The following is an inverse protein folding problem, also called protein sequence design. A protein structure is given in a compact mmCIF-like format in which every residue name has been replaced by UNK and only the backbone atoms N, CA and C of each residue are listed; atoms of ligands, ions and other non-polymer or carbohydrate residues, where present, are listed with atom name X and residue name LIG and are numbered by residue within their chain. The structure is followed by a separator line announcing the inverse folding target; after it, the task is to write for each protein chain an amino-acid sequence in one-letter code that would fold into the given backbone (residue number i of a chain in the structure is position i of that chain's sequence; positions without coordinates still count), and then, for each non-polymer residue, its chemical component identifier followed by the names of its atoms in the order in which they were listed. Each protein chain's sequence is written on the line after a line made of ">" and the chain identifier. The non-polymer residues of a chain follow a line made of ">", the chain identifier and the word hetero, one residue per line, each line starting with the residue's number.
data_IF_609173043601
#
_entry.id   IF_609173043601
#
_cell.length_a   1.000
_cell.length_b   1.000
_cell.length_c   1.000
_cell.angle_alpha   90.00
_cell.angle_beta   90.00
_cell.angle_gamma   90.00
#
_symmetry.space_group_name_H-M   'P 1'
#
loop_
_entity.id
_entity.type
_entity.pdbx_description
1 polymer ?
#
# COMPACT_ATOMS: atom_id res chain seq x y z
N UNK A 1 18.94 1.89 11.28
CA UNK A 1 17.80 1.31 11.57
C UNK A 1 17.14 2.66 10.76
N UNK A 2 16.32 1.55 9.75
CA UNK A 2 15.04 2.57 9.15
C UNK A 2 14.26 3.05 10.17
N UNK A 3 13.83 4.31 10.49
CA UNK A 3 12.65 4.95 11.20
C UNK A 3 11.30 4.80 10.86
N UNK A 4 10.73 4.17 11.45
CA UNK A 4 9.14 3.85 11.59
C UNK A 4 8.64 5.13 11.56
N UNK A 5 7.61 5.09 10.62
CA UNK A 5 6.62 6.56 10.51
C UNK A 5 5.15 5.73 11.49
N UNK A 6 4.53 6.69 11.73
CA UNK A 6 2.96 6.48 12.25
C UNK A 6 2.31 5.68 11.01
N UNK A 7 1.57 4.70 11.83
CA UNK A 7 1.28 3.28 10.38
C UNK A 7 -0.21 4.31 9.61
N UNK A 8 -0.11 3.79 8.76
CA UNK A 8 -1.47 4.10 7.73
C UNK A 8 -2.67 3.72 7.94
N UNK A 9 -3.69 4.47 7.89
CA UNK A 9 -5.13 3.84 8.87
C UNK A 9 -5.55 3.31 7.43
N UNK A 10 -6.20 2.24 8.20
CA UNK A 10 -6.38 0.72 7.12
C UNK A 10 -7.67 0.50 7.27
N UNK A 11 -8.66 0.78 5.95
CA UNK A 11 -10.34 0.51 6.28
C UNK A 11 -10.82 -0.12 4.62
N UNK A 12 -11.36 -0.68 5.44
CA UNK A 12 -12.63 -1.88 4.35
C UNK A 12 -12.98 -0.89 3.25
N UNK A 13 -13.39 -2.00 2.14
CA UNK A 13 -13.73 -0.78 0.97
C UNK A 13 -15.52 -0.40 0.97
N UNK A 14 -15.95 -0.75 2.01
CA UNK A 14 -17.59 -0.08 2.54
C UNK A 14 -16.99 1.36 2.30
N UNK A 15 -16.17 1.86 2.82
CA UNK A 15 -15.59 3.39 3.17
C UNK A 15 -14.84 4.31 1.91
N UNK A 16 -15.35 4.39 1.32
CA UNK A 16 -14.45 5.42 0.26
C UNK A 16 -15.18 6.85 0.41
N UNK A 17 -14.31 7.41 1.10
CA UNK A 17 -14.21 9.13 1.16
C UNK A 17 -14.17 9.66 -0.20
N UNK A 18 -14.62 10.29 -0.52
CA UNK A 18 -14.05 11.41 -1.50
C UNK A 18 -12.79 12.05 -1.38
N UNK A 19 -11.89 12.12 -1.95
CA UNK A 19 -10.44 13.15 -2.18
C UNK A 19 -11.11 14.59 -2.58
N UNK A 20 -11.21 15.45 -1.72
CA UNK A 20 -11.36 17.28 -2.47
C UNK A 20 -10.26 17.40 -3.53
N UNK A 21 -10.34 18.32 -3.74
CA UNK A 21 -9.29 19.37 -4.44
C UNK A 21 -8.25 19.10 -4.18
N UNK A 22 -7.04 18.18 -4.72
CA UNK A 22 -5.53 17.48 -4.48
C UNK A 22 -4.96 18.46 -6.06
N UNK A 23 -4.39 18.03 -6.25
CA UNK A 23 -3.11 18.04 -7.16
C UNK A 23 -2.88 16.51 -7.60
N UNK A 24 -3.78 15.42 -8.22
CA UNK A 24 -3.44 14.19 -8.40
C UNK A 24 -1.97 14.19 -9.28
N UNK A 25 -1.20 13.27 -8.70
CA UNK A 25 -0.35 12.81 -9.56
C UNK A 25 -0.22 11.37 -10.06
N UNK A 26 -0.79 10.75 -11.35
CA UNK A 26 -1.01 9.51 -11.90
C UNK A 26 -0.01 8.48 -11.14
N UNK A 27 -0.15 7.72 -10.73
CA UNK A 27 0.96 7.13 -10.14
C UNK A 27 -0.17 5.28 -9.58
N UNK A 28 0.46 4.87 -9.89
CA UNK A 28 0.69 3.02 -9.49
C UNK A 28 0.75 2.11 -10.40
N UNK A 29 1.61 1.55 -10.54
CA UNK A 29 1.43 -0.38 -11.07
C UNK A 29 0.74 -0.82 -10.47
N UNK A 30 -0.20 -1.78 -10.79
CA UNK A 30 -1.15 -3.41 -10.39
C UNK A 30 0.19 -4.13 -10.35
N UNK A 31 0.60 -4.57 -9.26
CA UNK A 31 1.49 -5.75 -8.69
C UNK A 31 0.35 -6.86 -8.09
N UNK A 32 0.73 -7.80 -8.92
CA UNK A 32 0.06 -9.30 -8.64
C UNK A 32 1.38 -10.35 -8.40
N UNK A 33 1.31 -10.44 -6.68
CA UNK A 33 2.18 -11.37 -6.07
C UNK A 33 1.58 -12.74 -6.01
N UNK A 34 2.28 -13.31 -6.48
CA UNK A 34 1.78 -15.17 -6.18
C UNK A 34 2.34 -15.64 -5.10
N UNK A 35 1.96 -16.85 -4.85
CA UNK A 35 2.40 -17.49 -3.57
C UNK A 35 4.00 -17.96 -3.59
N UNK A 36 4.61 -16.86 -2.47
CA UNK A 36 5.86 -17.70 -2.55
C UNK A 36 6.33 -18.28 -1.15
N UNK A 37 6.83 -19.20 -0.76
CA UNK A 37 7.43 -20.08 0.12
C UNK A 37 8.49 -19.10 1.38
N UNK A 38 8.64 -17.81 0.49
CA UNK A 38 9.56 -17.23 0.97
C UNK A 38 8.86 -16.64 2.37
N UNK A 39 9.34 -16.13 3.80
CA UNK A 39 8.93 -15.05 4.55
C UNK A 39 9.24 -13.76 3.91
N UNK A 40 9.59 -13.28 3.21
CA UNK A 40 9.51 -12.20 2.92
C UNK A 40 9.08 -12.04 1.06
N UNK A 41 8.06 -11.32 0.33
CA UNK A 41 7.87 -10.37 -0.68
C UNK A 41 7.79 -9.39 -1.17
N UNK A 42 9.42 -8.85 -1.65
CA UNK A 42 9.12 -7.54 -2.20
C UNK A 42 8.41 -7.63 -4.01
N UNK A 43 7.64 -6.19 -3.52
CA UNK A 43 7.21 -6.00 -4.76
C UNK A 43 8.42 -4.99 -5.41
N UNK A 44 8.11 -5.22 -6.78
CA UNK A 44 8.90 -4.09 -7.77
C UNK A 44 8.97 -2.98 -7.13
N UNK A 45 9.95 -2.38 -7.58
CA UNK A 45 9.83 -0.64 -7.43
C UNK A 45 8.77 0.11 -8.09
N UNK A 46 8.06 0.76 -6.80
CA UNK A 46 7.24 1.30 -7.52
C UNK A 46 7.46 2.70 -8.76
N UNK A 47 7.30 2.80 -9.91
CA UNK A 47 7.39 3.53 -11.06
C UNK A 47 6.56 4.59 -11.31
N UNK A 48 6.39 5.86 -10.94
CA UNK A 48 5.71 6.94 -11.23
C UNK A 48 5.92 7.38 -12.68
N UNK A 49 5.12 6.75 -13.79
CA UNK A 49 5.30 7.51 -15.19
C UNK A 49 4.78 8.66 -15.22
N UNK A 50 5.66 9.63 -15.79
CA UNK A 50 5.48 11.14 -15.95
C UNK A 50 6.11 12.06 -15.17
N UNK A 51 6.37 10.96 -13.86
CA UNK A 51 6.62 12.83 -12.91
C UNK A 51 8.65 12.24 -12.36
N UNK A 52 9.00 13.82 -13.59
CA UNK A 52 10.24 14.16 -13.42
C UNK A 52 10.39 14.38 -11.80
N UNK A 53 12.03 13.62 -11.38
CA UNK A 53 12.07 14.31 -9.83
C UNK A 53 12.09 15.77 -9.82
N UNK A 54 12.75 16.21 -10.81
CA UNK A 54 12.17 18.06 -10.94
C UNK A 54 10.74 18.47 -10.62
N UNK A 55 9.67 18.11 -10.96
CA UNK A 55 8.21 18.26 -11.01
C UNK A 55 8.07 18.16 -9.61
N UNK A 56 8.14 16.50 -9.29
CA UNK A 56 7.67 16.23 -7.74
C UNK A 56 8.91 17.57 -7.01
N UNK A 57 9.40 18.10 -7.37
CA UNK A 57 10.05 18.61 -6.33
C UNK A 57 9.31 20.28 -6.24
N UNK A 58 8.68 20.63 -7.22
CA UNK A 58 7.68 21.39 -7.25
C UNK A 58 6.29 21.29 -6.87
N UNK A 59 5.82 20.23 -7.05
CA UNK A 59 4.53 20.04 -6.07
C UNK A 59 5.06 20.13 -4.94
N UNK A 60 5.91 19.36 -4.20
CA UNK A 60 6.47 19.55 -2.88
C UNK A 60 6.63 21.23 -2.51
N UNK A 61 7.23 22.00 -3.16
CA UNK A 61 7.27 23.35 -2.46
C UNK A 61 6.42 24.05 -2.53
N UNK A 62 4.96 23.84 -3.43
CA UNK A 62 3.76 24.62 -3.50
C UNK A 62 2.45 23.61 -2.92
N UNK A 63 2.95 23.07 -1.68
CA UNK A 63 1.52 21.98 -0.88
C UNK A 63 2.28 21.70 0.03
N UNK A 64 1.37 21.84 1.32
CA UNK A 64 1.63 21.56 2.70
C UNK A 64 1.46 19.96 3.28
N UNK A 65 0.27 18.90 2.47
CA UNK A 65 -0.16 18.10 2.64
C UNK A 65 0.34 16.82 1.30
N UNK A 66 0.92 15.86 1.86
CA UNK A 66 0.54 14.74 0.54
C UNK A 66 -0.03 13.29 1.41
N UNK A 67 -0.93 13.20 0.58
CA UNK A 67 -1.51 12.17 0.48
C UNK A 67 -1.75 10.65 -0.09
N UNK A 68 -1.73 9.56 0.08
CA UNK A 68 -1.64 8.46 -1.09
C UNK A 68 -2.74 7.14 -0.46
N UNK A 69 -2.95 6.15 -1.31
CA UNK A 69 -3.97 5.43 -1.41
C UNK A 69 -3.64 3.81 -1.54
N UNK A 70 -3.13 3.02 -0.98
CA UNK A 70 -2.86 1.89 -1.29
C UNK A 70 -4.27 0.57 -1.50
N UNK A 71 -4.47 -0.41 -2.36
CA UNK A 71 -5.46 -0.90 -2.20
C UNK A 71 -5.07 -2.47 -1.97
N UNK A 72 -5.06 -3.25 -1.00
CA UNK A 72 -4.98 -4.75 -1.16
C UNK A 72 -6.04 -5.58 -1.40
N UNK A 73 -5.74 -5.90 -2.29
CA UNK A 73 -6.89 -7.38 -2.66
C UNK A 73 -6.52 -8.59 -2.33
N UNK A 74 -7.11 -9.59 -1.85
CA UNK A 74 -7.11 -11.01 -1.46
C UNK A 74 -7.98 -11.90 -1.79
N UNK A 75 -7.36 -13.11 -2.56
CA UNK A 75 -8.81 -14.43 -3.20
C UNK A 75 -8.13 -15.21 -1.96
N UNK A 76 -9.50 -15.62 -1.12
CA UNK A 76 -9.15 -16.90 -0.64
C UNK A 76 -9.19 -18.18 -0.98
N UNK A 77 -8.21 -18.83 -1.32
CA UNK A 77 -8.24 -20.52 -1.67
C UNK A 77 -9.38 -21.30 -0.65
N UNK A 78 -10.09 -21.94 -1.67
CA UNK A 78 -11.44 -22.66 -1.06
C UNK A 78 -10.82 -23.88 -0.31
N UNK A 79 -9.77 -24.64 -0.49
CA UNK A 79 -8.74 -25.66 -0.24
C UNK A 79 -8.47 -25.67 1.44
N UNK A 80 -8.32 -24.43 1.89
CA UNK A 80 -8.02 -23.96 3.59
C UNK A 80 -8.83 -23.90 4.47
N UNK A 81 -10.02 -23.09 4.48
CA UNK A 81 -10.83 -22.97 5.38
C UNK A 81 -11.23 -22.63 6.96
N UNK A 82 -9.21 -22.05 7.02
CA UNK A 82 -8.31 -21.95 8.29
C UNK A 82 -8.59 -20.34 8.46
N UNK A 83 -8.56 -19.53 9.55
CA UNK A 83 -8.14 -18.08 9.48
C UNK A 83 -6.63 -17.87 9.48
N UNK A 84 -6.30 -17.08 8.56
CA UNK A 84 -5.11 -16.68 8.52
C UNK A 84 -4.67 -15.64 9.07
N UNK A 85 -3.69 -15.91 9.93
CA UNK A 85 -2.53 -14.97 10.92
C UNK A 85 -2.36 -13.75 10.30
N UNK A 86 -2.34 -12.40 11.18
CA UNK A 86 -1.79 -11.35 10.73
C UNK A 86 -0.66 -11.27 10.05
N UNK A 87 -0.38 -10.41 8.77
CA UNK A 87 0.70 -10.46 8.16
C UNK A 87 0.86 -8.86 8.82
N UNK A 88 2.56 -9.15 8.63
CA UNK A 88 2.94 -7.27 9.07
C UNK A 88 3.32 -6.81 7.49
N UNK A 89 3.20 -5.13 7.44
CA UNK A 89 3.49 -4.97 5.88
C UNK A 89 4.13 -3.73 5.97
N UNK A 90 4.83 -3.51 5.21
CA UNK A 90 5.97 -2.04 5.24
C UNK A 90 6.22 -1.03 4.06
N UNK A 91 6.00 -0.42 4.12
CA UNK A 91 5.90 0.87 2.52
C UNK A 91 7.16 1.58 2.67
N UNK A 92 7.56 1.34 1.74
CA UNK A 92 9.05 2.74 1.69
C UNK A 92 8.77 3.79 1.47
N UNK A 93 9.46 4.96 2.39
CA UNK A 93 8.70 6.74 1.77
C UNK A 93 9.52 6.65 0.84
N UNK A 94 9.93 7.57 0.04
CA UNK A 94 10.18 9.06 -0.78
C UNK A 94 11.84 9.02 -0.37
N UNK A 95 11.80 8.82 0.79
CA UNK A 95 13.49 9.52 1.65
C UNK A 95 13.99 7.75 1.51
N UNK A 96 13.79 7.27 1.65
CA UNK A 96 13.92 5.52 1.02
C UNK A 96 14.87 5.16 3.07
N UNK A 97 14.76 5.81 3.93
CA UNK A 97 15.51 5.38 5.22
C UNK A 97 14.42 5.33 5.74
N UNK A 98 13.27 6.13 5.92
CA UNK A 98 11.60 5.97 6.59
C UNK A 98 10.87 4.98 6.04
N UNK A 99 9.94 4.06 6.56
CA UNK A 99 9.10 2.87 6.34
C UNK A 99 7.82 3.17 7.21
N UNK A 100 6.48 2.85 6.54
CA UNK A 100 5.40 2.54 6.82
C UNK A 100 5.07 1.27 7.14
N UNK A 101 4.71 1.06 8.97
CA UNK A 101 4.14 -0.03 9.12
C UNK A 101 2.96 -0.54 8.82
N UNK A 102 2.24 -1.50 8.79
CA UNK A 102 1.07 -2.01 9.10
C UNK A 102 0.46 -2.94 9.31
N UNK A 103 -0.21 -3.70 10.10
CA UNK A 103 -0.88 -5.35 10.28
C UNK A 103 -1.87 -5.42 8.87
N UNK A 104 -1.88 -6.46 8.56
CA UNK A 104 -2.50 -6.75 7.35
C UNK A 104 -3.46 -8.12 7.76
N UNK A 105 -4.97 -7.63 8.67
CA UNK A 105 -6.04 -8.45 8.58
C UNK A 105 -5.96 -10.22 7.68
N UNK A 106 -5.63 -11.60 8.13
CA UNK A 106 -5.89 -12.80 7.44
C UNK A 106 -7.13 -12.47 5.94
N UNK A 107 -7.14 -13.39 4.88
CA UNK A 107 -8.41 -13.15 4.16
C UNK A 107 -8.76 -14.00 4.94
N UNK A 108 -10.27 -13.70 5.09
CA UNK A 108 -11.59 -14.68 5.14
C UNK A 108 -12.33 -14.92 4.38
N UNK A 109 -13.20 -16.19 4.24
CA UNK A 109 -13.93 -16.74 3.39
C UNK A 109 -14.78 -16.20 4.35
N UNK A 110 -15.85 -14.40 3.87
CA UNK A 110 -16.66 -14.30 4.06
C UNK A 110 -18.08 -15.18 3.10
N UNK A 111 -18.68 -15.40 3.02
CA UNK A 111 -20.08 -16.52 2.37
C UNK A 111 -20.17 -15.82 1.66
N UNK A 112 -19.84 -14.66 0.41
CA UNK A 112 -19.92 -14.10 -0.20
C UNK A 112 -18.85 -13.60 -1.46
N UNK A 113 -18.38 -14.75 -1.84
CA UNK A 113 -17.69 -14.36 -3.18
C UNK A 113 -16.64 -12.88 -3.26
N UNK A 114 -16.04 -12.67 -2.38
CA UNK A 114 -15.59 -11.00 -2.49
C UNK A 114 -14.60 -10.92 -2.02
N UNK A 115 -13.83 -10.66 -2.90
CA UNK A 115 -12.21 -10.23 -2.61
C UNK A 115 -12.26 -9.41 -1.89
N UNK A 116 -11.39 -9.38 -0.18
CA UNK A 116 -11.67 -8.31 1.16
C UNK A 116 -10.57 -7.46 0.17
N UNK A 117 -11.21 -6.46 -0.09
CA UNK A 117 -10.42 -4.66 -0.52
C UNK A 117 -10.28 -4.15 0.96
N UNK A 118 -8.60 -4.25 1.29
CA UNK A 118 -8.30 -3.00 2.66
C UNK A 118 -7.64 -2.22 1.95
N UNK A 119 -8.10 -0.79 2.20
CA UNK A 119 -7.13 0.23 1.87
C UNK A 119 -6.59 0.68 2.78
N UNK A 120 -5.24 0.80 2.36
CA UNK A 120 -4.13 1.95 3.44
C UNK A 120 -4.62 3.33 3.11
N UNK A 121 -4.59 4.10 3.97
CA UNK A 121 -4.70 5.84 3.80
C UNK A 121 -3.17 6.34 4.57
N UNK A 122 -2.35 6.94 3.14
CA UNK A 122 -1.21 7.22 3.93
C UNK A 122 -1.38 9.44 3.75
N UNK A 123 -1.61 9.89 4.79
CA UNK A 123 -1.60 11.44 5.03
C UNK A 123 -0.35 12.00 5.72
N UNK A 124 0.44 12.85 5.37
CA UNK A 124 1.05 13.22 5.92
C UNK A 124 1.69 14.46 5.34
N UNK A 125 1.76 15.98 6.70
CA UNK A 125 2.53 16.74 6.01
C UNK A 125 4.20 17.21 5.67
N UNK A 126 4.69 15.95 5.85
CA UNK A 126 6.22 15.57 5.82
C UNK A 126 6.04 14.91 4.14
N UNK A 127 6.19 16.07 3.37
CA UNK A 127 5.86 15.76 1.65
C UNK A 127 7.01 14.76 0.79
N UNK A 128 8.12 15.05 1.50
CA UNK A 128 9.30 13.92 1.63
C UNK A 128 8.97 12.59 1.74
N UNK A 129 7.74 11.85 2.46
CA UNK A 129 7.61 10.76 2.37
C UNK A 129 6.82 9.77 1.40
N UNK A 130 6.11 10.60 0.51
CA UNK A 130 5.36 10.28 -0.45
C UNK A 130 5.78 10.94 -2.01
N UNK A 131 5.77 9.73 -3.06
CA UNK A 131 5.56 8.57 -3.06
C UNK A 131 6.16 7.70 -2.62
N UNK A 132 4.99 6.47 -2.57
CA UNK A 132 5.74 5.20 -2.05
C UNK A 132 6.87 4.66 -2.73
N UNK A 133 7.61 3.96 -2.89
CA UNK A 133 8.60 3.55 -3.39
C UNK A 133 8.53 2.07 -4.03
N UNK A 134 8.35 1.60 -2.39
CA UNK A 134 8.51 -0.24 -2.00
C UNK A 134 7.58 -0.11 -1.28
N UNK A 135 7.10 -1.87 -1.76
CA UNK A 135 6.05 -2.69 -0.54
C UNK A 135 6.84 -3.78 -0.32
N UNK A 136 6.91 -4.67 1.45
CA UNK A 136 7.38 -5.58 1.51
C UNK A 136 6.12 -6.34 2.47
N UNK A 137 5.68 -7.50 1.95
CA UNK A 137 5.14 -8.37 2.65
C UNK A 137 5.73 -9.08 3.61
N UNK A 138 5.83 -9.31 4.96
CA UNK A 138 6.24 -10.17 5.71
C UNK A 138 5.42 -11.13 6.25
N UNK A 139 5.43 -12.58 6.17
CA UNK A 139 4.72 -13.84 6.38
C UNK A 139 5.49 -15.12 7.17
N UNK A 140 5.28 -15.49 8.19
CA UNK A 140 5.75 -17.00 8.89
C UNK A 140 5.46 -18.27 7.50
N UNK A 141 5.43 -17.96 6.32
CA UNK A 141 5.63 -18.90 5.27
C UNK A 141 4.22 -19.58 4.83
N UNK A 142 3.47 -18.61 5.32
CA UNK A 142 2.14 -19.28 5.22
C UNK A 142 1.26 -17.85 3.72
N UNK A 143 2.05 -17.89 2.97
CA UNK A 143 1.43 -16.97 1.69
C UNK A 143 1.44 -18.03 0.51
N UNK A 144 0.02 -19.02 0.96
CA UNK A 144 -0.50 -20.19 -0.13
C UNK A 144 -1.39 -19.09 -0.72
N UNK A 145 -2.08 -18.28 -1.08
CA UNK A 145 -3.04 -17.75 -1.98
C UNK A 145 -2.84 -16.25 -2.82
N UNK A 146 -3.36 -16.12 -3.92
CA UNK A 146 -3.01 -15.05 -4.77
C UNK A 146 -3.89 -13.90 -3.99
N UNK A 147 -2.60 -12.67 -3.85
CA UNK A 147 -3.05 -11.34 -3.32
C UNK A 147 -2.29 -10.69 -3.85
N UNK A 148 -2.88 -9.05 -4.40
CA UNK A 148 -2.48 -8.05 -5.37
C UNK A 148 -2.44 -6.57 -4.32
N UNK A 149 -1.66 -6.05 -5.02
CA UNK A 149 -1.52 -4.42 -4.26
C UNK A 149 -2.18 -3.75 -5.82
N UNK A 150 -2.78 -2.50 -5.23
CA UNK A 150 -3.09 -1.42 -6.46
C UNK A 150 -2.64 -0.29 -5.49
N UNK A 151 -1.38 0.32 -5.79
CA UNK A 151 -1.05 1.53 -5.28
C UNK A 151 -1.86 2.59 -6.13
N UNK A 152 -2.52 3.11 -5.70
CA UNK A 152 -3.09 4.96 -6.53
C UNK A 152 -2.07 6.15 -6.45
N UNK A 153 -2.92 6.49 -6.90
CA UNK A 153 -2.46 8.14 -6.99
C UNK A 153 -1.63 9.39 -5.80
N UNK A 154 -0.44 9.90 -5.93
CA UNK A 154 -0.19 10.55 -4.97
C UNK A 154 -0.82 11.87 -5.19
N UNK A 155 -1.79 12.64 -4.04
CA UNK A 155 -2.04 13.79 -3.98
C UNK A 155 -1.45 14.38 -3.52
N UNK A 156 -1.15 15.81 -3.66
CA UNK A 156 -0.52 17.19 -3.46
C UNK A 156 -1.68 18.07 -2.99
N UNK A 157 -1.75 18.64 -1.97
CA UNK A 157 -2.73 20.09 -1.55
C UNK A 157 -1.70 21.08 -0.47
#
# INVERSE_FOLDING_TARGET
>A
ARRDVTPPRARNSSASAAAGPCRVWPGGSTALSQAAPASRISLPQLEYAGASPVQLRFLRLHSHRAAQKVSYSCRPAPERGRPQPDKEIRFLADSRDRSYAASLQGCLLDNESSITDTIFQFSTEELWLLPLRDLAVFHNGDASHQFGFTVGPVCFS
#
